data_IF_818484420908
#
_entry.id   IF_818484420908
#
_cell.length_a   1.000
_cell.length_b   1.000
_cell.length_c   1.000
_cell.angle_alpha   90.00
_cell.angle_beta   90.00
_cell.angle_gamma   90.00
#
_symmetry.space_group_name_H-M   'P 1'
#
loop_
_entity.id
_entity.type
_entity.pdbx_description
1 polymer ?
#
# COMPACT_ATOMS: atom_id res chain seq x y z
N UNK A 1 33.78 40.38 8.36
CA UNK A 1 33.36 39.24 7.82
C UNK A 1 31.45 39.15 7.39
N UNK A 2 31.54 39.35 5.71
CA UNK A 2 29.86 39.52 5.28
C UNK A 2 30.08 38.07 5.02
N UNK A 3 28.59 37.57 5.85
CA UNK A 3 27.78 36.36 5.19
C UNK A 3 27.24 36.26 3.45
N UNK A 4 27.84 35.72 3.03
CA UNK A 4 27.44 35.86 1.51
C UNK A 4 25.95 34.94 1.91
N UNK A 5 24.69 35.21 2.06
CA UNK A 5 24.03 34.08 1.80
C UNK A 5 23.53 33.54 0.39
N UNK A 6 23.74 32.23 -0.24
CA UNK A 6 24.19 31.47 -1.20
C UNK A 6 22.18 31.45 -1.48
N UNK A 7 22.37 31.81 -3.22
CA UNK A 7 20.91 31.62 -3.25
C UNK A 7 19.84 30.46 -3.92
N UNK A 8 18.86 30.38 -3.61
CA UNK A 8 18.10 29.54 -3.27
C UNK A 8 17.73 28.42 -4.17
N UNK A 9 17.90 27.05 -4.39
CA UNK A 9 18.13 26.19 -5.62
C UNK A 9 17.13 26.59 -6.60
N UNK A 10 17.34 26.63 -7.81
CA UNK A 10 16.47 27.19 -8.99
C UNK A 10 15.92 25.41 -8.84
N UNK A 11 14.23 25.74 -8.86
CA UNK A 11 12.98 24.53 -9.28
C UNK A 11 14.33 23.82 -10.21
N UNK A 12 13.86 22.44 -10.45
CA UNK A 12 14.31 21.01 -10.78
C UNK A 12 13.18 20.88 -12.09
N UNK A 13 13.90 20.99 -13.62
CA UNK A 13 13.28 20.96 -14.85
C UNK A 13 12.43 19.47 -14.68
N UNK A 14 10.70 19.36 -14.48
CA UNK A 14 10.18 18.12 -14.97
C UNK A 14 10.52 17.35 -15.48
N UNK A 15 11.10 16.04 -16.14
CA UNK A 15 11.24 15.21 -16.76
C UNK A 15 10.27 15.38 -18.01
N UNK A 16 10.86 15.50 -19.10
CA UNK A 16 10.35 15.71 -20.53
C UNK A 16 10.11 14.20 -21.36
N UNK A 17 8.82 13.87 -21.51
CA UNK A 17 8.83 12.89 -22.64
C UNK A 17 8.84 13.04 -23.79
N UNK A 18 9.60 12.65 -25.01
CA UNK A 18 9.00 12.34 -26.35
C UNK A 18 9.51 11.15 -27.02
N UNK A 19 9.13 11.00 -28.16
CA UNK A 19 9.74 10.47 -28.86
C UNK A 19 11.69 9.27 -28.80
N UNK A 20 11.38 8.10 -28.61
CA UNK A 20 12.17 7.81 -28.22
C UNK A 20 12.89 7.71 -26.77
N UNK A 21 12.15 8.14 -25.87
CA UNK A 21 11.78 8.03 -24.36
C UNK A 21 11.52 6.39 -23.90
N UNK A 22 12.48 6.38 -23.60
CA UNK A 22 12.13 4.87 -22.60
C UNK A 22 12.42 4.91 -21.21
N UNK A 23 11.61 3.20 -20.51
CA UNK A 23 11.40 3.38 -18.77
C UNK A 23 10.38 3.51 -18.35
N UNK A 24 10.40 3.36 -16.39
CA UNK A 24 9.54 3.85 -16.01
C UNK A 24 8.39 4.83 -16.37
N UNK A 25 8.89 6.22 -16.42
CA UNK A 25 7.82 7.06 -16.96
C UNK A 25 7.02 6.95 -17.93
N UNK A 26 7.64 6.30 -19.24
CA UNK A 26 7.24 6.14 -20.39
C UNK A 26 5.62 5.01 -20.62
N UNK A 27 6.35 4.32 -19.42
CA UNK A 27 5.73 2.75 -18.89
C UNK A 27 4.38 3.24 -18.11
N UNK A 28 4.26 4.35 -17.31
CA UNK A 28 3.12 4.95 -16.66
C UNK A 28 2.78 6.16 -17.08
N UNK A 29 3.29 6.48 -18.68
CA UNK A 29 2.22 7.33 -19.59
C UNK A 29 1.75 6.38 -20.16
N UNK A 30 1.88 5.33 -20.30
CA UNK A 30 1.42 4.46 -21.53
C UNK A 30 0.33 3.46 -20.81
N UNK A 31 0.25 3.54 -19.57
CA UNK A 31 -0.45 2.59 -18.77
C UNK A 31 -1.92 3.86 -18.85
N UNK A 32 -1.46 5.24 -18.34
CA UNK A 32 -2.66 6.20 -17.79
C UNK A 32 -3.19 6.46 -19.62
N UNK A 33 -2.27 6.54 -20.32
CA UNK A 33 -3.50 6.83 -21.96
C UNK A 33 -4.16 5.71 -22.50
N UNK A 34 -3.56 4.07 -21.99
CA UNK A 34 -4.52 3.28 -22.31
C UNK A 34 -5.69 3.34 -21.42
N UNK A 35 -5.71 3.32 -20.37
CA UNK A 35 -6.85 3.32 -19.40
C UNK A 35 -7.87 4.12 -19.60
N UNK A 36 -7.84 5.32 -20.30
CA UNK A 36 -8.08 6.71 -20.55
C UNK A 36 -8.72 6.28 -22.50
N UNK A 37 -8.78 5.14 -22.24
CA UNK A 37 -8.64 4.92 -24.05
C UNK A 37 -8.20 5.13 -25.11
N UNK A 38 -7.25 6.48 -24.55
CA UNK A 38 -6.56 7.05 -25.86
C UNK A 38 -4.94 6.59 -26.55
N UNK A 39 -4.70 5.22 -25.81
CA UNK A 39 -3.38 4.25 -26.41
C UNK A 39 -4.05 3.23 -27.09
N UNK A 40 -3.98 2.93 -27.90
CA UNK A 40 -4.89 2.06 -28.50
C UNK A 40 -3.19 0.33 -28.82
N UNK A 41 -2.03 0.98 -29.01
CA UNK A 41 -0.62 -0.02 -28.71
C UNK A 41 -0.80 -0.41 -27.52
N UNK A 42 0.10 -1.11 -27.45
CA UNK A 42 0.82 -2.10 -26.63
C UNK A 42 1.69 -1.30 -25.64
N UNK A 43 1.82 -1.58 -24.17
CA UNK A 43 2.09 -0.86 -23.32
C UNK A 43 3.76 -1.55 -23.02
N UNK A 44 4.97 -0.81 -23.52
CA UNK A 44 6.17 -1.68 -23.89
C UNK A 44 7.01 -0.73 -23.05
N UNK A 45 7.09 0.42 -22.30
CA UNK A 45 7.66 1.26 -21.86
C UNK A 45 8.78 2.28 -23.54
N UNK A 46 8.29 2.12 -24.35
CA UNK A 46 9.41 3.12 -25.47
C UNK A 46 8.36 4.15 -25.89
N UNK A 47 8.77 4.91 -25.65
CA UNK A 47 7.83 6.51 -26.23
C UNK A 47 7.82 6.28 -28.14
N UNK A 48 6.85 5.75 -28.75
CA UNK A 48 6.62 5.36 -29.76
C UNK A 48 6.64 6.27 -30.30
N UNK A 49 5.89 6.31 -31.90
CA UNK A 49 4.69 7.20 -32.39
C UNK A 49 3.22 6.78 -31.86
N UNK A 50 3.38 5.96 -31.69
CA UNK A 50 1.93 5.12 -31.03
C UNK A 50 1.25 6.23 -30.12
N UNK A 51 2.51 6.27 -29.07
CA UNK A 51 2.51 6.76 -27.84
C UNK A 51 2.55 8.63 -27.89
N UNK A 52 3.27 8.88 -28.69
CA UNK A 52 2.94 10.57 -29.03
C UNK A 52 1.87 10.77 -29.73
N UNK A 53 1.02 10.11 -30.40
CA UNK A 53 -0.47 9.78 -30.70
C UNK A 53 -1.46 10.23 -30.04
N UNK A 54 -1.54 8.98 -28.72
CA UNK A 54 -1.96 9.54 -27.59
C UNK A 54 -1.76 10.38 -26.59
N UNK A 55 -0.70 11.14 -26.79
CA UNK A 55 -0.39 12.47 -25.82
C UNK A 55 -0.98 13.54 -26.38
N UNK A 56 -0.74 13.52 -27.82
CA UNK A 56 -1.72 14.58 -28.39
C UNK A 56 -3.29 14.59 -28.41
N UNK A 57 -3.77 13.43 -28.39
CA UNK A 57 -5.06 13.06 -28.42
C UNK A 57 -5.36 13.46 -26.87
N UNK A 58 -4.82 13.26 -25.75
CA UNK A 58 -4.89 13.92 -24.61
C UNK A 58 -4.22 15.38 -24.32
N UNK A 59 -3.49 16.53 -25.03
CA UNK A 59 -3.51 17.38 -25.08
C UNK A 59 -4.70 17.93 -25.62
N UNK A 60 -5.46 17.24 -26.53
CA UNK A 60 -6.34 18.10 -27.62
C UNK A 60 -7.51 17.78 -26.79
N UNK A 61 -7.80 16.64 -26.00
CA UNK A 61 -8.88 16.56 -25.49
C UNK A 61 -8.81 17.14 -23.46
N UNK A 62 -8.09 18.21 -23.49
CA UNK A 62 -7.71 19.31 -22.66
C UNK A 62 -7.59 20.60 -22.89
N UNK A 63 -7.77 20.80 -24.57
CA UNK A 63 -8.04 22.13 -25.16
C UNK A 63 -6.39 22.69 -24.86
N UNK A 64 -5.58 22.14 -25.09
CA UNK A 64 -4.03 22.47 -25.07
C UNK A 64 -3.38 21.94 -26.84
N UNK A 65 -2.38 22.99 -27.20
CA UNK A 65 -1.68 22.53 -28.42
C UNK A 65 -0.51 20.93 -28.38
N UNK A 66 -1.33 20.31 -29.49
CA UNK A 66 -0.58 19.55 -29.45
C UNK A 66 0.62 18.54 -30.01
N UNK A 67 1.35 19.06 -29.17
CA UNK A 67 3.41 19.10 -29.72
C UNK A 67 3.49 17.97 -29.50
N UNK A 68 2.81 16.75 -28.76
CA UNK A 68 3.23 15.32 -28.30
C UNK A 68 4.37 15.13 -27.21
N UNK A 69 4.67 15.82 -26.78
CA UNK A 69 5.68 15.86 -25.57
C UNK A 69 5.33 15.96 -24.22
N UNK A 70 5.77 15.19 -23.57
CA UNK A 70 4.89 15.01 -21.84
C UNK A 70 6.09 15.69 -21.09
N UNK A 71 5.59 17.07 -20.76
CA UNK A 71 6.20 18.08 -19.36
C UNK A 71 4.85 18.17 -18.07
N UNK A 72 5.65 18.76 -17.97
CA UNK A 72 5.09 18.90 -16.08
C UNK A 72 3.64 19.02 -16.05
N UNK A 73 3.13 19.93 -16.88
CA UNK A 73 1.52 20.30 -17.20
C UNK A 73 0.57 18.90 -17.18
N UNK A 74 1.39 17.79 -18.13
CA UNK A 74 0.82 16.85 -18.30
C UNK A 74 0.88 15.99 -17.00
N UNK A 75 2.39 15.86 -16.61
CA UNK A 75 2.30 15.02 -15.58
C UNK A 75 1.38 15.68 -14.57
N UNK A 76 1.33 16.43 -14.11
CA UNK A 76 0.43 17.28 -13.19
C UNK A 76 -1.21 16.85 -13.83
N UNK A 77 -1.51 17.16 -14.50
CA UNK A 77 -2.85 16.84 -14.90
C UNK A 77 -3.28 15.20 -15.29
N UNK A 78 -2.19 14.65 -15.05
CA UNK A 78 -2.45 12.99 -15.13
C UNK A 78 -2.78 12.49 -13.85
N UNK A 79 -1.95 13.89 -12.77
CA UNK A 79 -2.00 13.14 -11.60
C UNK A 79 -0.65 12.04 -11.06
N UNK A 80 0.36 12.13 -11.99
CA UNK A 80 1.45 11.43 -11.87
C UNK A 80 2.81 12.09 -11.86
N UNK A 81 2.36 13.42 -11.21
CA UNK A 81 3.64 14.22 -10.21
C UNK A 81 3.80 13.29 -8.89
N UNK A 82 4.72 12.33 -9.04
CA UNK A 82 6.01 11.78 -7.70
C UNK A 82 7.10 12.65 -8.61
N UNK A 83 7.76 13.59 -7.87
CA UNK A 83 9.13 14.47 -7.75
C UNK A 83 9.65 12.96 -8.02
N UNK A 84 10.53 13.26 -8.66
CA UNK A 84 11.83 12.05 -9.05
C UNK A 84 12.75 12.79 -8.06
N UNK A 85 13.04 12.44 -6.64
CA UNK A 85 14.22 12.33 -6.14
C UNK A 85 15.36 11.93 -6.76
N UNK A 86 15.89 12.17 -7.90
CA UNK A 86 17.70 11.65 -7.85
C UNK A 86 17.87 11.91 -6.34
N UNK A 87 18.60 10.28 -6.41
CA UNK A 87 19.63 9.90 -5.87
C UNK A 87 20.58 10.52 -5.67
N UNK A 88 21.30 11.43 -4.79
CA UNK A 88 22.43 11.70 -4.65
C UNK A 88 23.74 10.29 -4.70
N UNK A 89 24.06 10.47 -5.86
CA UNK A 89 25.48 9.39 -5.62
C UNK A 89 26.10 9.68 -4.51
N UNK A 90 25.85 9.68 -3.50
CA UNK A 90 26.95 9.64 -2.13
C UNK A 90 27.42 7.98 -2.33
N UNK A 91 28.60 7.84 -1.91
CA UNK A 91 29.57 6.40 -2.03
C UNK A 91 27.82 5.65 -0.62
N UNK A 92 27.47 5.28 -0.95
CA UNK A 92 26.30 4.30 0.13
C UNK A 92 27.08 2.96 0.51
N UNK A 93 27.38 2.76 1.69
CA UNK A 93 27.81 1.53 2.11
C UNK A 93 26.24 0.74 1.79
N UNK A 94 26.20 -0.75 1.24
CA UNK A 94 25.15 -1.38 0.68
C UNK A 94 25.15 -1.88 2.09
N UNK A 95 23.73 -1.41 2.92
CA UNK A 95 23.95 -1.86 4.29
C UNK A 95 22.45 -2.55 4.54
N UNK A 96 23.15 -3.72 4.90
CA UNK A 96 22.07 -4.64 5.53
C UNK A 96 20.91 -4.70 6.65
N UNK A 97 20.11 -3.54 5.89
CA UNK A 97 18.74 -3.16 6.28
C UNK A 97 17.80 -4.19 7.67
N UNK A 98 17.71 -4.33 8.88
CA UNK A 98 17.32 -5.06 9.79
C UNK A 98 16.16 -4.50 10.20
N UNK A 99 14.82 -5.27 10.34
CA UNK A 99 13.30 -4.19 10.45
C UNK A 99 12.66 -5.31 11.34
N UNK A 100 11.67 -5.21 11.24
CA UNK A 100 10.35 -5.95 11.93
C UNK A 100 8.85 -5.24 11.79
N UNK A 101 7.85 -6.11 10.74
CA UNK A 101 6.46 -5.54 10.75
C UNK A 101 5.74 -6.19 11.31
N UNK A 102 4.58 -5.93 11.40
CA UNK A 102 3.56 -6.61 12.43
C UNK A 102 1.81 -6.12 11.48
N UNK A 103 1.45 -6.99 11.32
CA UNK A 103 0.03 -7.05 11.26
C UNK A 103 -0.67 -7.42 11.81
N UNK A 104 -1.71 -6.88 12.06
CA UNK A 104 -2.75 -7.12 13.24
C UNK A 104 -4.19 -6.16 13.08
N UNK A 105 -5.01 -6.92 13.08
CA UNK A 105 -6.64 -6.39 13.33
C UNK A 105 -6.86 -5.86 14.63
N UNK A 106 -7.36 -4.66 14.95
CA UNK A 106 -7.64 -4.23 16.66
C UNK A 106 -9.27 -4.51 16.07
N UNK A 107 -9.86 -5.35 16.02
CA UNK A 107 -11.33 -5.44 16.44
C UNK A 107 -12.48 -4.19 16.79
N UNK A 108 -12.98 -4.31 15.62
CA UNK A 108 -14.18 -3.21 15.77
C UNK A 108 -15.29 -3.52 15.73
N UNK A 109 -15.57 -4.98 15.33
CA UNK A 109 -17.37 -5.69 15.61
C UNK A 109 -17.22 -6.94 16.22
N UNK A 110 -17.60 -6.96 17.48
CA UNK A 110 -18.45 -6.00 18.00
C UNK A 110 -17.23 -5.11 18.50
N UNK A 111 -17.57 -3.58 19.08
CA UNK A 111 -16.41 -2.90 19.16
C UNK A 111 -15.49 -2.99 20.79
N UNK A 112 -14.55 -3.12 21.15
CA UNK A 112 -13.79 -3.36 22.13
C UNK A 112 -14.01 -1.82 22.90
N UNK A 113 -13.29 -2.43 24.18
CA UNK A 113 -13.42 -0.85 25.45
C UNK A 113 -12.00 -0.15 24.65
N UNK A 114 -12.28 1.15 24.88
CA UNK A 114 -11.16 2.13 24.36
C UNK A 114 -9.84 1.31 25.13
N UNK A 115 -9.33 1.29 26.64
CA UNK A 115 -8.34 0.38 26.89
C UNK A 115 -7.56 -0.88 26.28
N UNK A 116 -8.71 -1.56 25.76
CA UNK A 116 -8.70 -2.91 24.63
C UNK A 116 -7.93 -2.32 23.27
N UNK A 117 -8.40 -1.13 22.76
CA UNK A 117 -7.65 -0.59 21.77
C UNK A 117 -6.19 -0.32 22.05
N UNK A 118 -6.72 1.04 22.96
CA UNK A 118 -5.02 1.30 23.19
C UNK A 118 -4.21 0.34 23.91
N UNK A 119 -4.29 -0.69 24.72
CA UNK A 119 -3.48 -1.80 24.48
C UNK A 119 -2.81 -2.60 23.76
N UNK A 120 -4.09 -3.07 22.65
CA UNK A 120 -3.38 -3.74 21.22
C UNK A 120 -2.55 -2.57 20.62
N UNK A 121 -3.04 -1.19 20.33
CA UNK A 121 -1.97 -0.47 19.43
C UNK A 121 -0.59 -0.69 20.57
N UNK A 122 -0.52 0.05 21.37
CA UNK A 122 0.73 0.28 22.46
C UNK A 122 1.85 -1.27 22.26
N UNK A 123 1.22 -2.60 22.29
CA UNK A 123 1.44 -3.89 21.98
C UNK A 123 1.83 -4.34 20.67
N UNK A 124 1.47 -3.97 19.77
CA UNK A 124 1.97 -3.58 18.63
C UNK A 124 3.03 -3.27 17.64
N UNK A 125 2.94 -1.46 18.51
CA UNK A 125 4.05 -0.55 18.57
C UNK A 125 5.25 -1.14 19.07
N UNK A 126 5.37 -1.85 20.39
CA UNK A 126 6.43 -2.40 21.15
C UNK A 126 6.72 -3.46 20.32
N UNK A 127 6.07 -4.23 19.26
CA UNK A 127 6.65 -5.34 18.30
C UNK A 127 7.39 -4.86 17.51
N UNK A 128 7.19 -4.28 16.59
CA UNK A 128 7.85 -3.55 15.79
C UNK A 128 7.78 -2.38 15.05
N UNK A 129 8.24 -2.34 13.83
CA UNK A 129 9.32 -1.04 13.48
C UNK A 129 7.61 -0.70 12.02
N UNK A 130 7.30 -1.30 11.54
CA UNK A 130 5.97 -1.00 10.22
C UNK A 130 4.77 -1.83 10.93
N UNK A 131 3.60 -1.12 10.69
CA UNK A 131 2.67 -1.86 11.86
C UNK A 131 1.84 -1.31 10.10
N UNK A 132 0.86 -2.85 9.73
CA UNK A 132 -0.24 -2.86 8.93
C UNK A 132 -1.68 -2.94 10.00
N UNK A 133 -2.36 -2.04 10.26
CA UNK A 133 -3.31 -2.06 10.75
C UNK A 133 -4.98 -2.19 10.02
N UNK A 134 -5.63 -3.49 10.79
CA UNK A 134 -6.86 -3.81 9.95
C UNK A 134 -8.38 -3.71 11.05
N UNK A 135 -9.37 -3.67 10.36
CA UNK A 135 -10.74 -3.65 11.29
C UNK A 135 -10.67 -2.02 11.97
N UNK A 136 -9.69 -0.91 11.79
CA UNK A 136 -9.78 0.06 12.20
C UNK A 136 -11.10 1.00 11.94
N UNK A 137 -12.25 1.14 13.49
CA UNK A 137 -13.48 1.52 13.01
C UNK A 137 -13.23 2.96 12.30
N UNK A 138 -14.34 3.47 11.34
CA UNK A 138 -14.21 4.65 10.39
C UNK A 138 -15.54 5.23 11.13
N UNK A 139 -15.92 4.93 12.39
CA UNK A 139 -17.36 5.27 13.22
C UNK A 139 -17.03 6.25 14.00
N UNK A 140 -17.65 7.83 14.21
CA UNK A 140 -16.73 7.84 15.45
C UNK A 140 -18.32 7.73 16.69
N UNK A 141 -17.40 7.42 17.64
CA UNK A 141 -17.84 7.27 18.62
C UNK A 141 -18.74 8.72 19.59
N UNK A 142 -19.14 8.48 20.74
CA UNK A 142 -19.45 9.77 21.46
C UNK A 142 -18.06 10.54 21.97
N UNK A 143 -16.74 9.68 21.66
CA UNK A 143 -15.99 10.40 22.30
C UNK A 143 -14.87 10.93 20.83
N UNK A 144 -15.03 10.76 19.93
CA UNK A 144 -14.39 10.97 18.50
C UNK A 144 -13.87 9.53 17.62
N UNK A 145 -12.79 9.68 17.21
CA UNK A 145 -12.16 8.89 16.34
C UNK A 145 -11.07 8.05 17.00
N UNK A 146 -12.11 7.32 17.98
CA UNK A 146 -11.51 5.95 18.88
C UNK A 146 -10.24 5.19 18.42
N UNK A 147 -10.56 4.58 17.22
CA UNK A 147 -9.45 3.84 16.73
C UNK A 147 -8.08 4.92 16.34
N UNK A 148 -8.44 5.57 15.35
CA UNK A 148 -7.79 6.53 14.68
C UNK A 148 -6.84 7.59 15.93
N UNK A 149 -7.69 7.85 16.54
CA UNK A 149 -6.93 8.39 17.54
C UNK A 149 -5.94 7.45 18.62
N UNK A 150 -6.20 6.56 19.18
CA UNK A 150 -5.51 5.54 19.82
C UNK A 150 -4.27 5.24 18.77
N UNK A 151 -4.56 4.55 17.49
CA UNK A 151 -2.95 5.07 16.90
C UNK A 151 -1.99 6.55 17.06
N UNK A 152 -2.77 7.37 17.19
CA UNK A 152 -2.47 8.38 17.03
C UNK A 152 -1.67 8.86 18.37
N UNK A 153 -2.35 8.41 19.05
CA UNK A 153 -1.30 8.67 20.67
C UNK A 153 -0.12 8.05 20.54
N UNK A 154 0.11 7.26 19.79
CA UNK A 154 1.71 6.30 19.73
C UNK A 154 2.78 7.44 19.79
N UNK A 155 2.24 9.01 19.28
CA UNK A 155 3.22 10.46 19.45
C UNK A 155 3.65 10.40 18.67
N UNK A 156 4.83 11.45 18.85
CA UNK A 156 5.36 12.46 17.98
C UNK A 156 6.74 11.49 16.51
N UNK A 157 7.12 10.13 17.44
CA UNK A 157 8.06 9.01 16.60
C UNK A 157 7.23 8.19 15.89
N UNK A 158 5.97 8.18 15.98
CA UNK A 158 5.46 7.55 14.69
C UNK A 158 5.15 8.27 13.40
N UNK A 159 5.27 7.76 12.53
CA UNK A 159 4.74 8.74 10.98
C UNK A 159 3.42 7.54 11.09
N UNK A 160 2.20 8.19 10.08
CA UNK A 160 0.82 7.37 10.02
C UNK A 160 0.59 7.54 8.23
N UNK A 161 0.34 6.84 7.64
CA UNK A 161 -0.62 7.26 6.53
C UNK A 161 -2.03 6.14 6.87
N UNK A 162 -2.79 7.32 7.15
CA UNK A 162 -4.46 7.08 7.58
C UNK A 162 -5.18 7.54 6.39
N UNK A 163 -5.36 7.07 5.15
CA UNK A 163 -5.47 7.97 3.76
C UNK A 163 -7.55 7.84 3.99
N UNK A 164 -7.61 9.02 3.40
CA UNK A 164 -9.20 9.49 2.75
C UNK A 164 -9.79 8.92 1.12
N UNK A 165 -10.93 8.43 1.11
CA UNK A 165 -11.75 8.20 0.26
C UNK A 165 -12.84 9.02 -0.14
N UNK A 166 -13.01 10.92 -0.48
CA UNK A 166 -13.96 11.12 -0.08
C UNK A 166 -13.62 11.85 1.57
N UNK A 167 -15.40 11.26 2.05
CA UNK A 167 -15.46 11.23 3.51
C UNK A 167 -15.11 10.38 4.37
N UNK A 168 -14.59 9.16 3.47
CA UNK A 168 -14.77 7.88 3.99
C UNK A 168 -13.10 7.51 4.69
N UNK A 169 -13.52 7.13 5.79
CA UNK A 169 -11.52 7.03 5.91
C UNK A 169 -11.25 5.39 6.01
N UNK A 170 -10.22 5.07 5.55
CA UNK A 170 -9.86 3.91 5.13
C UNK A 170 -9.82 3.04 6.35
N UNK A 171 -9.77 1.90 6.45
CA UNK A 171 -9.77 1.35 7.71
C UNK A 171 -8.59 0.24 8.14
N UNK A 172 -7.56 0.28 7.18
CA UNK A 172 -6.59 -0.41 6.97
C UNK A 172 -5.02 0.79 7.11
N UNK A 173 -4.87 1.26 8.10
CA UNK A 173 -4.05 2.69 7.81
C UNK A 173 -2.63 1.61 7.98
N UNK A 174 -1.50 2.48 7.84
CA UNK A 174 -0.21 1.72 7.77
C UNK A 174 0.53 3.06 8.92
N UNK A 175 1.56 2.38 9.94
CA UNK A 175 2.55 3.58 10.61
C UNK A 175 3.48 3.10 11.00
N UNK A 176 5.06 3.73 10.94
CA UNK A 176 6.38 2.93 11.25
C UNK A 176 6.78 4.23 11.57
N UNK A 177 8.42 3.75 12.34
CA UNK A 177 9.00 4.17 13.59
C UNK A 177 9.64 5.26 12.35
N UNK A 178 9.85 7.04 12.41
CA UNK A 178 10.39 7.86 12.03
C UNK A 178 11.71 8.19 12.37
N UNK A 179 12.26 7.66 13.14
CA UNK A 179 13.60 7.56 13.54
C UNK A 179 13.98 6.65 12.39
N UNK A 180 13.65 5.62 12.22
CA UNK A 180 14.47 4.19 11.45
C UNK A 180 14.09 4.37 9.72
N UNK A 181 12.76 5.01 9.43
CA UNK A 181 11.91 5.47 7.87
C UNK A 181 11.47 6.87 7.92
N UNK A 182 11.96 7.32 6.46
CA UNK A 182 11.15 8.53 5.91
C UNK A 182 9.93 7.63 4.82
N UNK A 183 8.86 8.68 4.65
CA UNK A 183 8.09 8.30 4.08
C UNK A 183 8.83 8.88 2.40
N UNK A 184 8.46 8.19 1.43
CA UNK A 184 8.96 8.48 -0.22
C UNK A 184 8.20 8.93 -0.75
N UNK A 185 6.67 7.91 -1.01
CA UNK A 185 5.59 8.10 -1.80
C UNK A 185 4.37 6.97 -0.83
N UNK A 186 3.18 7.62 -0.87
CA UNK A 186 1.99 6.49 -0.30
C UNK A 186 0.69 6.51 -1.51
N UNK A 187 -0.36 5.64 -1.07
CA UNK A 187 -1.17 5.39 -1.84
C UNK A 187 -2.44 4.77 -1.26
N UNK A 188 -3.51 4.49 -1.92
CA UNK A 188 -4.23 3.81 -2.00
C UNK A 188 -4.77 3.46 -2.96
N UNK A 189 -5.51 1.90 -3.08
CA UNK A 189 -6.73 1.81 -4.14
C UNK A 189 -7.53 1.00 -3.88
N UNK A 190 -9.33 1.88 -4.09
CA UNK A 190 -10.46 0.86 -3.64
C UNK A 190 -10.34 -0.39 -4.30
N UNK A 191 -10.94 -1.87 -4.14
CA UNK A 191 -10.91 -2.68 -4.55
C UNK A 191 -12.15 -2.89 -4.81
N UNK A 192 -13.25 -2.86 -4.16
CA UNK A 192 -14.77 -2.67 -4.77
C UNK A 192 -15.53 -1.45 -3.80
N UNK A 193 -17.01 -1.59 -4.23
CA UNK A 193 -17.73 -0.87 -3.27
C UNK A 193 -18.18 -1.45 -2.48
N UNK A 194 -19.37 -1.08 -1.63
CA UNK A 194 -19.79 -1.79 -0.29
C UNK A 194 -21.20 -1.96 -0.42
N UNK A 195 -21.44 -3.85 -0.15
CA UNK A 195 -22.48 -3.88 -0.44
C UNK A 195 -23.91 -3.83 -0.69
N UNK A 196 -24.21 -2.65 -0.30
CA UNK A 196 -25.60 -1.68 -0.38
C UNK A 196 -25.30 -1.02 -1.30
N UNK A 197 -24.01 -0.85 -2.19
CA UNK A 197 -24.34 -0.46 -3.44
C UNK A 197 -24.34 -1.36 -4.36
N UNK A 198 -24.71 -2.82 -4.17
CA UNK A 198 -24.73 -3.40 -5.08
C UNK A 198 -25.80 -4.60 -4.46
N UNK A 199 -26.74 -4.22 -3.97
CA UNK A 199 -28.29 -4.20 -3.63
C UNK A 199 -27.67 -5.29 -2.30
N UNK A 200 -27.20 -5.83 -1.38
CA UNK A 200 -26.86 -6.54 -0.58
C UNK A 200 -26.60 -5.41 1.02
N UNK A 201 -27.94 -5.61 1.28
CA UNK A 201 -27.75 -4.98 3.04
C UNK A 201 -27.35 -5.98 3.80
N UNK A 202 -26.56 -5.01 5.08
CA UNK A 202 -25.73 -5.33 6.03
C UNK A 202 -24.45 -6.20 5.12
N UNK A 203 -24.13 -5.54 4.06
CA UNK A 203 -23.01 -6.90 3.33
C UNK A 203 -21.33 -5.34 3.91
N UNK A 204 -20.11 -6.30 3.61
CA UNK A 204 -19.03 -5.52 4.24
C UNK A 204 -18.84 -3.99 3.72
N UNK A 205 -18.12 -2.78 3.74
CA UNK A 205 -18.02 -1.82 4.00
C UNK A 205 -17.05 -1.98 2.40
N UNK A 206 -16.77 -0.73 1.53
CA UNK A 206 -15.76 -1.26 0.74
C UNK A 206 -14.38 -1.22 1.21
N UNK A 207 -13.93 -1.97 0.32
CA UNK A 207 -12.40 -2.69 0.81
C UNK A 207 -11.40 -2.06 -0.10
N UNK A 208 -10.16 -1.70 0.48
CA UNK A 208 -9.07 -0.90 -0.28
C UNK A 208 -7.57 -1.49 -0.11
N UNK A 209 -6.28 -1.24 -0.75
CA UNK A 209 -5.17 -1.80 -0.55
C UNK A 209 -4.59 -0.69 0.33
N UNK A 210 -4.42 -0.24 1.14
CA UNK A 210 -3.11 0.65 1.26
C UNK A 210 -2.01 0.21 1.02
N UNK A 211 -0.98 1.57 0.58
CA UNK A 211 0.52 1.36 0.53
C UNK A 211 1.39 2.28 1.25
N UNK A 212 2.68 2.30 1.81
CA UNK A 212 3.70 3.21 1.62
C UNK A 212 5.11 2.89 1.30
N UNK A 213 5.61 3.76 0.13
CA UNK A 213 7.29 3.31 0.07
C UNK A 213 7.75 3.92 1.02
N UNK A 214 8.71 3.53 1.98
CA UNK A 214 10.11 3.54 3.15
C UNK A 214 11.18 3.53 2.34
N UNK A 215 12.04 4.34 2.88
CA UNK A 215 13.28 4.31 2.76
C UNK A 215 14.26 4.60 4.41
N UNK A 216 14.92 3.92 4.28
CA UNK A 216 15.62 3.53 5.58
C UNK A 216 16.44 4.27 5.69
N UNK A 217 16.41 5.16 7.05
CA UNK A 217 17.11 6.54 7.23
C UNK A 217 18.83 6.87 7.14
N UNK A 218 19.07 5.46 7.21
CA UNK A 218 20.86 4.73 7.89
C UNK A 218 21.55 4.17 6.40
N UNK A 219 20.58 3.42 5.87
CA UNK A 219 21.18 2.77 4.39
C UNK A 219 20.53 2.71 3.29
N UNK A 220 19.94 3.68 3.28
CA UNK A 220 19.08 4.70 2.36
C UNK A 220 18.13 2.62 1.36
N UNK A 221 17.81 1.88 1.92
CA UNK A 221 17.04 1.07 1.09
C UNK A 221 15.79 1.37 1.33
N UNK A 222 15.16 0.84 0.25
CA UNK A 222 13.73 1.13 0.04
C UNK A 222 12.77 0.53 0.22
N UNK A 223 11.90 -0.18 0.14
CA UNK A 223 10.68 -1.08 0.50
C UNK A 223 9.14 -0.30 0.34
N UNK A 224 8.80 -1.37 -0.21
CA UNK A 224 6.96 -1.16 -0.54
C UNK A 224 6.52 -1.80 0.86
N UNK A 225 5.62 -1.61 1.78
CA UNK A 225 4.80 -1.78 2.55
C UNK A 225 3.19 -1.56 2.21
N UNK A 226 2.57 -2.94 1.69
CA UNK A 226 1.06 -3.21 1.11
C UNK A 226 0.13 -3.82 1.91
N UNK A 227 -0.89 -2.50 2.94
CA UNK A 227 -1.52 -3.08 3.74
C UNK A 227 -2.79 -3.30 3.59
N UNK A 228 -3.96 -4.60 3.77
CA UNK A 228 -5.21 -5.11 3.26
C UNK A 228 -6.31 -5.55 4.46
N UNK A 229 -7.27 -5.85 4.15
CA UNK A 229 -8.04 -6.57 4.68
C UNK A 229 -9.01 -6.66 3.93
N UNK A 230 -9.54 -8.16 3.06
CA UNK A 230 -10.53 -8.43 2.44
C UNK A 230 -11.95 -8.62 2.82
N UNK A 231 -12.62 -8.98 2.00
CA UNK A 231 -14.06 -9.12 2.42
C UNK A 231 -14.52 -10.58 2.98
N UNK A 232 -14.90 -10.55 4.14
CA UNK A 232 -15.46 -11.73 4.90
C UNK A 232 -16.43 -12.51 4.62
N UNK A 233 -16.59 -13.55 5.17
CA UNK A 233 -17.85 -14.43 4.61
C UNK A 233 -18.07 -14.66 3.46
N UNK A 234 -17.34 -14.95 2.05
CA UNK A 234 -17.36 -15.73 1.55
C UNK A 234 -17.04 -17.07 1.99
N UNK A 235 -16.69 -17.31 2.19
CA UNK A 235 -16.26 -19.05 2.80
C UNK A 235 -17.32 -19.82 4.10
N UNK A 236 -17.76 -19.07 4.81
CA UNK A 236 -18.21 -18.92 5.67
C UNK A 236 -19.90 -18.85 5.98
N UNK A 237 -20.91 -20.41 6.33
CA UNK A 237 -22.11 -20.36 6.13
C UNK A 237 -22.26 -20.67 5.21
N UNK A 238 -23.73 -21.63 5.50
CA UNK A 238 -24.83 -22.78 4.51
C UNK A 238 -26.15 -21.25 4.02
N UNK A 239 -25.84 -20.28 4.85
CA UNK A 239 -27.18 -19.57 4.60
C UNK A 239 -26.66 -18.22 3.90
N UNK A 240 -25.54 -17.80 3.80
CA UNK A 240 -25.34 -16.49 3.07
C UNK A 240 -25.75 -16.33 2.21
N UNK A 241 -26.93 -15.35 1.91
CA UNK A 241 -27.39 -14.83 0.12
C UNK A 241 -26.44 -13.80 -0.22
N UNK A 242 -25.45 -13.27 0.04
CA UNK A 242 -24.38 -12.60 -0.53
C UNK A 242 -22.89 -13.50 -1.00
N UNK A 243 -22.97 -14.75 -0.79
CA UNK A 243 -21.80 -15.67 -0.70
C UNK A 243 -21.20 -15.57 -2.10
N UNK A 244 -21.64 -15.68 -3.33
CA UNK A 244 -20.99 -15.64 -4.72
C UNK A 244 -20.27 -14.22 -4.98
N UNK A 245 -21.17 -13.53 -4.52
CA UNK A 245 -20.87 -11.81 -4.58
C UNK A 245 -19.89 -11.56 -3.74
N UNK A 246 -19.86 -12.06 -2.50
CA UNK A 246 -18.43 -11.66 -1.43
C UNK A 246 -17.50 -12.25 -2.39
N UNK A 247 -16.99 -14.08 -2.48
CA UNK A 247 -16.79 -14.79 -3.45
C UNK A 247 -15.71 -13.66 -4.50
N UNK A 248 -17.00 -13.28 -4.96
CA UNK A 248 -15.93 -12.75 -6.45
C UNK A 248 -15.78 -10.78 -6.29
N UNK A 249 -16.11 -10.46 -5.06
CA UNK A 249 -15.38 -9.46 -4.13
C UNK A 249 -13.98 -9.85 -4.22
N UNK A 250 -13.75 -10.82 -3.04
CA UNK A 250 -12.95 -11.39 -2.86
C UNK A 250 -11.71 -11.76 -4.40
N UNK A 251 -11.89 -12.33 -5.21
CA UNK A 251 -11.46 -12.15 -6.91
C UNK A 251 -11.39 -11.03 -7.11
N UNK A 252 -11.70 -9.80 -7.27
CA UNK A 252 -11.77 -8.89 -7.68
C UNK A 252 -10.27 -8.05 -6.83
N UNK A 253 -10.82 -7.99 -5.72
CA UNK A 253 -9.53 -7.42 -4.45
C UNK A 253 -8.21 -8.10 -4.91
N UNK A 254 -8.13 -9.77 -4.86
CA UNK A 254 -6.76 -10.11 -5.03
C UNK A 254 -6.39 -9.85 -6.29
N UNK A 255 -7.36 -9.77 -7.40
CA UNK A 255 -6.47 -8.93 -9.11
C UNK A 255 -6.12 -7.84 -9.03
N UNK A 256 -6.53 -6.91 -8.27
CA UNK A 256 -6.49 -5.56 -8.65
C UNK A 256 -5.20 -5.20 -7.18
N UNK A 257 -5.05 -5.82 -6.11
CA UNK A 257 -3.71 -5.95 -5.30
C UNK A 257 -2.59 -6.61 -5.82
N UNK A 258 -2.55 -8.05 -6.53
CA UNK A 258 -1.67 -8.82 -7.47
C UNK A 258 -1.35 -7.76 -8.60
N UNK A 259 -2.05 -6.92 -9.40
CA UNK A 259 -1.52 -6.00 -10.08
C UNK A 259 -0.81 -4.70 -9.68
N UNK A 260 -1.07 -3.65 -8.23
CA UNK A 260 -0.46 -3.09 -7.70
C UNK A 260 1.07 -3.71 -7.40
N UNK A 261 1.11 -5.28 -7.20
CA UNK A 261 2.19 -5.68 -6.24
C UNK A 261 3.32 -5.83 -7.98
N UNK A 262 2.66 -6.71 -9.10
CA UNK A 262 3.67 -6.39 -10.02
C UNK A 262 3.86 -5.12 -10.52
N UNK A 263 3.27 -3.98 -10.56
CA UNK A 263 3.56 -2.58 -10.56
C UNK A 263 4.74 -2.23 -9.45
N UNK A 264 4.88 -2.89 -8.53
CA UNK A 264 6.14 -1.76 -7.54
C UNK A 264 7.45 -3.26 -7.82
N UNK A 265 6.85 -4.57 -8.12
CA UNK A 265 8.31 -5.58 -8.64
C UNK A 265 8.68 -5.12 -9.48
N UNK A 266 8.12 -4.58 -10.76
CA UNK A 266 8.95 -4.10 -11.80
C UNK A 266 9.57 -2.76 -11.73
N UNK A 267 8.80 -2.19 -10.67
CA UNK A 267 9.90 -0.81 -10.17
C UNK A 267 11.39 -1.28 -9.28
N UNK A 268 11.79 -2.51 -9.46
CA UNK A 268 12.63 -2.93 -8.73
C UNK A 268 12.98 -2.74 -7.31
N UNK A 269 11.41 -2.90 -6.50
CA UNK A 269 11.21 -2.85 -5.21
C UNK A 269 11.02 -4.20 -4.55
N UNK A 270 11.24 -3.95 -3.20
CA UNK A 270 10.67 -5.43 -2.63
C UNK A 270 9.50 -4.83 -1.93
N UNK A 271 8.48 -5.77 -2.17
CA UNK A 271 7.27 -5.68 -1.57
C UNK A 271 7.10 -6.86 -0.52
N UNK A 272 6.51 -5.69 0.48
CA UNK A 272 6.19 -6.94 1.48
C UNK A 272 4.17 -6.55 1.84
N UNK A 273 3.74 -7.20 1.35
CA UNK A 273 2.08 -7.51 1.53
C UNK A 273 1.79 -8.29 3.00
N UNK A 274 1.17 -7.29 3.73
CA UNK A 274 0.39 -7.82 5.21
C UNK A 274 -1.39 -7.54 4.99
N UNK A 275 -2.17 -8.65 5.52
CA UNK A 275 -3.31 -8.15 5.95
C UNK A 275 -4.07 -9.28 6.28
N UNK A 276 -5.42 -9.06 6.79
CA UNK A 276 -6.84 -10.21 6.88
C UNK A 276 -7.23 -10.72 5.69
N UNK A 277 -6.69 -11.51 5.37
CA UNK A 277 -7.64 -12.54 4.00
C UNK A 277 -8.82 -13.09 3.95
N UNK A 278 -9.13 -13.20 5.26
CA UNK A 278 -10.74 -14.12 5.29
C UNK A 278 -11.04 -14.99 4.75
N UNK A 279 -9.05 -15.72 4.31
CA UNK A 279 -9.27 -17.15 3.84
C UNK A 279 -8.44 -17.97 4.37
N UNK A 280 -8.65 -18.92 4.90
CA UNK A 280 -7.75 -20.12 5.41
C UNK A 280 -6.87 -20.82 4.23
N UNK A 281 -6.35 -20.21 3.20
CA UNK A 281 -5.30 -20.58 2.22
C UNK A 281 -4.47 -20.30 1.93
N UNK A 282 -2.73 -21.42 1.95
CA UNK A 282 -2.10 -20.77 1.65
C UNK A 282 -1.10 -20.36 0.61
N UNK A 283 -2.10 -20.52 -0.39
CA UNK A 283 -1.75 -20.35 -2.10
C UNK A 283 -2.09 -19.16 -2.78
N UNK A 284 -2.70 -18.05 -1.35
CA UNK A 284 -3.21 -16.87 -2.29
C UNK A 284 -2.15 -16.21 -3.41
N UNK A 285 -1.50 -15.87 -3.63
CA UNK A 285 -0.57 -15.66 -4.59
C UNK A 285 0.26 -16.45 -5.16
N UNK A 286 0.25 -18.38 -5.07
CA UNK A 286 0.39 -18.92 -5.50
C UNK A 286 2.42 -18.77 -5.47
N UNK A 287 3.05 -19.40 -5.82
CA UNK A 287 4.69 -19.27 -6.01
C UNK A 287 5.02 -18.19 -6.32
N UNK A 288 4.33 -16.65 -6.71
CA UNK A 288 4.88 -15.00 -6.79
C UNK A 288 5.56 -14.96 -5.58
N UNK A 289 4.63 -15.02 -4.67
CA UNK A 289 5.13 -14.65 -3.02
C UNK A 289 6.20 -15.99 -2.34
N UNK A 290 6.60 -15.20 -0.88
CA UNK A 290 7.35 -16.08 0.24
C UNK A 290 5.41 -15.51 0.97
N UNK A 291 5.75 -16.65 1.37
CA UNK A 291 4.79 -16.39 2.76
C UNK A 291 6.07 -16.58 4.04
N UNK A 292 5.41 -15.59 5.31
CA UNK A 292 6.51 -15.05 6.13
C UNK A 292 5.63 -15.40 7.86
N UNK A 293 4.25 -15.68 7.73
CA UNK A 293 3.96 -16.35 8.67
C UNK A 293 4.42 -17.64 8.87
N UNK A 294 3.80 -18.12 9.89
CA UNK A 294 3.28 -19.88 10.03
C UNK A 294 2.18 -20.26 9.98
N UNK A 295 1.87 -20.88 8.63
CA UNK A 295 1.14 -21.60 7.85
C UNK A 295 0.20 -22.49 8.97
N UNK A 296 0.48 -23.00 9.70
CA UNK A 296 -0.45 -24.08 10.72
C UNK A 296 -0.22 -23.49 12.20
N UNK A 297 -0.25 -21.99 12.53
CA UNK A 297 -0.56 -21.69 13.82
C UNK A 297 -2.04 -20.82 13.09
N UNK A 298 -3.05 -20.95 13.65
CA UNK A 298 -4.40 -19.57 13.48
C UNK A 298 -3.89 -18.48 13.89
N UNK A 299 -4.27 -17.68 13.50
CA UNK A 299 -4.36 -16.10 13.52
C UNK A 299 -5.96 -15.82 14.11
N UNK A 300 -7.01 -16.56 13.85
CA UNK A 300 -7.72 -16.13 14.46
C UNK A 300 -8.96 -17.66 14.57
N UNK A 301 -8.13 -17.56 15.92
CA UNK A 301 -8.65 -19.42 16.39
C UNK A 301 -7.83 -20.45 15.55
N UNK A 302 -8.16 -21.61 15.58
CA UNK A 302 -7.94 -22.28 14.46
C UNK A 302 -7.12 -21.61 13.32
N UNK A 303 -7.91 -20.65 12.57
CA UNK A 303 -7.84 -20.37 10.78
C UNK A 303 -6.71 -19.29 11.12
N UNK A 304 -5.45 -19.52 9.77
CA UNK A 304 -5.29 -18.99 9.34
C UNK A 304 -5.68 -17.68 8.50
N UNK A 305 -5.71 -16.64 8.87
CA UNK A 305 -6.42 -15.47 8.53
C UNK A 305 -5.60 -14.49 8.19
N UNK A 306 -4.39 -14.13 8.94
CA UNK A 306 -3.75 -13.43 8.67
C UNK A 306 -2.61 -13.46 8.12
N UNK A 307 -1.96 -12.62 6.84
CA UNK A 307 -1.07 -13.53 6.32
C UNK A 307 0.51 -12.14 5.99
N UNK A 308 1.44 -12.18 6.39
CA UNK A 308 2.54 -11.11 6.09
C UNK A 308 3.37 -12.44 5.00
N UNK A 309 3.83 -11.07 3.98
CA UNK A 309 4.31 -12.25 2.35
C UNK A 309 5.18 -11.02 2.20
N UNK A 310 6.05 -11.68 1.39
CA UNK A 310 7.28 -10.89 0.39
C UNK A 310 7.44 -11.32 -0.77
N UNK A 311 7.28 -10.65 -2.15
CA UNK A 311 7.85 -10.76 -3.43
C UNK A 311 9.20 -11.58 -3.43
N UNK A 312 9.35 -12.38 -4.01
CA UNK A 312 10.59 -13.34 -4.43
C UNK A 312 11.80 -12.19 -5.14
N UNK A 313 11.80 -10.59 -5.27
CA UNK A 313 12.78 -10.26 -5.64
C UNK A 313 13.97 -10.21 -4.46
N UNK A 314 15.21 -10.39 -5.36
CA UNK A 314 16.83 -10.11 -5.11
C UNK A 314 16.64 -9.40 -3.29
N UNK A 315 17.58 -9.34 -2.26
CA UNK A 315 17.96 -8.72 -1.15
C UNK A 315 17.21 -8.60 -0.02
N UNK A 316 15.47 -8.89 -0.41
CA UNK A 316 15.36 -9.43 1.24
C UNK A 316 14.28 -11.05 1.37
N UNK A 317 15.40 -10.88 2.72
CA UNK A 317 15.66 -11.86 3.37
C UNK A 317 14.09 -12.01 4.91
N UNK A 318 13.45 -12.83 5.00
CA UNK A 318 13.23 -13.04 5.98
C UNK A 318 14.24 -13.71 7.48
N UNK A 319 14.14 -13.19 8.50
CA UNK A 319 14.79 -13.91 9.19
C UNK A 319 14.32 -14.49 10.53
N UNK A 320 12.94 -14.38 10.41
CA UNK A 320 12.40 -15.06 11.46
C UNK A 320 10.58 -14.19 11.72
N UNK A 321 9.79 -15.08 12.27
CA UNK A 321 8.55 -14.44 12.31
C UNK A 321 7.72 -15.13 13.34
N UNK A 322 6.77 -14.91 13.63
CA UNK A 322 6.52 -15.06 15.27
C UNK A 322 4.82 -14.69 15.22
N UNK A 323 3.43 -15.74 15.14
CA UNK A 323 2.15 -15.14 15.45
C UNK A 323 2.34 -15.06 17.20
N UNK A 324 2.16 -13.69 17.57
CA UNK A 324 2.03 -12.89 18.97
C UNK A 324 0.52 -13.05 19.19
N UNK A 325 0.37 -13.68 20.21
CA UNK A 325 -0.87 -14.04 21.20
C UNK A 325 -0.96 -12.48 22.26
N UNK A 326 -1.96 -12.55 23.04
CA UNK A 326 -1.96 -11.70 24.29
C UNK A 326 -2.56 -10.47 23.52
N UNK A 327 -3.73 -10.38 22.32
CA UNK A 327 -3.83 -8.96 21.73
C UNK A 327 -5.89 -9.56 22.35
N UNK A 328 -6.65 -7.92 22.64
CA UNK A 328 -7.49 -8.30 23.20
C UNK A 328 -8.76 -8.53 21.88
N UNK A 329 -8.10 -7.80 20.40
CA UNK A 329 -8.77 -8.45 19.52
C UNK A 329 -8.97 -10.04 19.49
N UNK A 330 -10.15 -10.62 18.94
CA UNK A 330 -9.58 -11.93 18.49
C UNK A 330 -8.81 -12.13 17.05
N UNK A 331 -8.23 -11.54 16.98
CA UNK A 331 -6.83 -11.83 16.35
C UNK A 331 -5.31 -11.76 16.98
N UNK A 332 -4.93 -12.90 16.60
CA UNK A 332 -3.23 -12.78 17.42
C UNK A 332 -2.48 -11.70 15.95
N UNK A 333 -1.62 -10.86 16.59
CA UNK A 333 -0.77 -10.20 15.48
C UNK A 333 0.49 -11.20 14.36
N UNK A 334 0.37 -11.41 13.77
CA UNK A 334 1.67 -11.76 12.92
C UNK A 334 2.46 -10.61 12.47
N UNK A 335 4.05 -10.90 13.01
CA UNK A 335 5.00 -10.32 13.52
C UNK A 335 6.37 -11.10 12.39
N UNK A 336 7.15 -10.47 11.15
CA UNK A 336 8.04 -10.88 10.81
C UNK A 336 9.40 -9.94 10.75
N UNK A 337 10.62 -10.27 10.84
CA UNK A 337 11.65 -10.21 10.72
C UNK A 337 12.20 -10.36 9.52
N UNK A 338 12.87 -9.18 8.83
CA UNK A 338 13.79 -9.17 7.67
C UNK A 338 15.22 -8.50 8.12
N UNK A 339 16.12 -9.12 6.69
CA UNK A 339 17.01 -8.10 6.30
C UNK A 339 16.93 -7.71 5.10
N UNK A 340 17.44 -6.62 4.59
CA UNK A 340 17.43 -6.14 3.06
C UNK A 340 18.95 -5.87 2.75
N UNK A 341 19.26 -6.62 2.10
CA UNK A 341 20.68 -6.59 1.46
C UNK A 341 21.42 -7.96 1.53
#
# INVERSE_FOLDING_TARGET
MRVIAQPAPKPQPQRRLSVGSTGPAVLKLEQELKERGLLKGAIDSNFDKATRQAVKRFERSNGWKANGIVGGRIWKKLELSGEAHEGTTANVTRGKTKFSTVNINVKSNPPMSQDKVLHDVKRAAAAGDIIGWNEISTVKGPNGDRYFDAIKSLGKDWGHYMPKHGNYRIPNPISWKKKEWDLVDSGFRRTHKNGASAGHTNVSPARYVTWVKLKNKKTGDTIIRMNTHLISGAWNSKNNKAKEWRKDMWAVHMRKMGNMVSKFERSGLPVIIGGDFNRDSYKLFGNRVKYDNDLHVGTHGASTLDYVMHTRNKDLKRTGGTIQRGYASDHDAVKVNYQLG
#
